data_IF_701133120505
#
_entry.id   IF_701133120505
#
_cell.length_a   1.000
_cell.length_b   1.000
_cell.length_c   1.000
_cell.angle_alpha   90.00
_cell.angle_beta   90.00
_cell.angle_gamma   90.00
#
_symmetry.space_group_name_H-M   'P 1'
#
loop_
_entity.id
_entity.type
_entity.pdbx_description
1 polymer ?
#
# COMPACT_ATOMS: atom_id res chain seq x y z
N UNK A 1 20.76 -1.56 6.87
CA UNK A 1 19.46 -0.79 6.46
C UNK A 1 18.85 -2.12 5.13
N UNK A 2 17.36 -2.90 5.48
CA UNK A 2 17.12 -3.84 4.86
C UNK A 2 16.33 -3.15 4.53
N UNK A 3 16.51 -4.06 2.92
CA UNK A 3 15.13 -3.54 1.89
C UNK A 3 13.70 -4.07 2.28
N UNK A 4 12.99 -2.62 1.82
CA UNK A 4 11.63 -2.29 2.00
C UNK A 4 10.81 -2.64 1.22
N UNK A 5 10.09 -3.98 1.57
CA UNK A 5 9.15 -4.60 1.52
C UNK A 5 7.55 -3.71 1.14
N UNK A 6 7.45 -3.16 -0.06
CA UNK A 6 6.27 -2.39 -0.44
C UNK A 6 4.96 -2.85 -1.07
N UNK A 7 3.84 -2.22 -0.73
CA UNK A 7 2.57 -2.20 -1.74
C UNK A 7 1.65 -1.06 -2.01
N UNK A 8 1.59 -0.67 -3.27
CA UNK A 8 1.10 0.34 -3.13
C UNK A 8 -0.64 -0.02 -4.23
N UNK A 9 -1.97 0.44 -3.51
CA UNK A 9 -2.93 -0.01 -3.60
C UNK A 9 -3.62 1.16 -4.26
N UNK A 10 -4.28 1.01 -5.24
CA UNK A 10 -5.78 1.89 -6.05
C UNK A 10 -6.78 1.39 -5.59
N UNK A 11 -7.61 1.95 -5.10
CA UNK A 11 -9.02 1.22 -4.53
C UNK A 11 -10.30 2.56 -4.57
N UNK A 12 -11.62 2.04 -4.32
CA UNK A 12 -12.52 3.04 -4.83
C UNK A 12 -13.46 3.30 -3.45
N UNK A 13 -12.44 2.46 -1.83
CA UNK A 13 -12.83 3.07 -0.41
C UNK A 13 -12.21 3.07 0.17
N UNK A 14 -12.22 4.28 1.10
CA UNK A 14 -11.03 4.69 2.19
C UNK A 14 -10.74 3.34 2.90
N UNK A 15 -11.56 2.73 3.40
CA UNK A 15 -11.26 1.51 3.90
C UNK A 15 -9.92 0.63 3.82
N UNK A 16 -9.31 0.44 2.28
CA UNK A 16 -8.35 -0.33 2.18
C UNK A 16 -7.10 0.11 2.79
N UNK A 17 -6.85 1.55 3.30
CA UNK A 17 -5.94 1.99 4.52
C UNK A 17 -5.84 0.95 5.70
N UNK A 18 -7.10 0.77 6.33
CA UNK A 18 -7.47 0.11 7.06
C UNK A 18 -6.90 -1.64 6.86
N UNK A 19 -7.70 -2.20 5.95
CA UNK A 19 -7.21 -3.32 5.89
C UNK A 19 -5.72 -3.87 5.58
N UNK A 20 -4.84 -2.82 4.96
CA UNK A 20 -3.55 -2.80 4.68
C UNK A 20 -2.99 -3.06 5.99
N UNK A 21 -3.28 -2.06 6.61
CA UNK A 21 -2.90 -1.30 7.90
C UNK A 21 -2.63 -2.98 8.76
N UNK A 22 -3.91 -3.41 9.11
CA UNK A 22 -4.16 -4.70 9.48
C UNK A 22 -3.51 -5.52 8.91
N UNK A 23 -3.49 -5.64 7.91
CA UNK A 23 -2.72 -6.69 6.96
C UNK A 23 -1.29 -6.74 7.81
N UNK A 24 -0.41 -6.17 7.40
CA UNK A 24 0.94 -5.56 8.08
C UNK A 24 0.96 -5.96 9.53
N UNK A 25 0.44 -5.44 9.93
CA UNK A 25 0.07 -5.29 11.77
C UNK A 25 -0.12 -7.22 12.14
N UNK A 26 -0.80 -7.86 11.78
CA UNK A 26 -1.07 -9.17 11.19
C UNK A 26 0.00 -10.30 11.20
N UNK A 27 0.93 -9.42 9.73
CA UNK A 27 2.24 -10.24 9.38
C UNK A 27 2.60 -10.34 10.27
N UNK A 28 3.49 -9.29 10.99
CA UNK A 28 4.97 -8.99 11.47
C UNK A 28 4.31 -9.66 13.41
N UNK A 29 3.10 -10.09 13.09
CA UNK A 29 2.42 -10.49 14.57
C UNK A 29 3.43 -10.34 16.23
N UNK A 30 3.59 -8.71 15.78
CA UNK A 30 4.07 -8.39 17.25
C UNK A 30 3.72 -7.07 17.70
N UNK A 31 3.62 -7.56 19.20
CA UNK A 31 3.21 -6.03 19.93
C UNK A 31 4.33 -4.78 19.31
N UNK A 32 3.23 -3.87 19.05
CA UNK A 32 3.43 -2.65 18.16
C UNK A 32 3.03 -1.52 19.15
N UNK A 33 3.18 0.06 18.65
CA UNK A 33 2.78 1.41 19.33
C UNK A 33 3.36 2.35 18.30
N UNK A 34 1.92 2.71 18.21
CA UNK A 34 1.46 3.70 16.78
C UNK A 34 2.56 5.44 17.36
N UNK A 35 3.35 5.39 16.14
CA UNK A 35 4.58 6.22 16.76
C UNK A 35 3.80 7.55 16.18
N UNK A 36 3.16 7.55 14.74
CA UNK A 36 2.92 9.09 14.31
C UNK A 36 1.50 8.77 13.68
N UNK A 37 0.62 9.71 14.02
CA UNK A 37 -1.02 9.47 12.55
C UNK A 37 -0.32 11.08 11.99
N UNK A 38 0.01 11.47 10.90
CA UNK A 38 0.04 12.93 10.36
C UNK A 38 -0.22 13.04 8.95
N UNK A 39 -0.98 14.22 8.71
CA UNK A 39 -1.24 14.60 7.87
C UNK A 39 -0.29 16.05 6.89
N UNK A 40 -0.60 15.68 5.54
CA UNK A 40 0.47 16.73 4.98
C UNK A 40 0.17 16.99 3.66
N UNK A 41 0.37 18.18 3.44
CA UNK A 41 -0.10 19.07 2.11
C UNK A 41 0.39 18.29 0.93
N UNK A 42 1.38 17.43 0.86
CA UNK A 42 2.60 16.98 -0.09
C UNK A 42 3.74 16.27 0.28
N UNK A 43 4.25 15.49 -0.65
CA UNK A 43 5.25 15.27 -0.43
C UNK A 43 7.01 15.59 0.30
N UNK A 44 6.69 16.74 -0.09
CA UNK A 44 7.67 17.63 0.75
C UNK A 44 7.62 18.41 1.87
N UNK A 45 6.32 17.08 2.62
CA UNK A 45 6.04 17.48 4.40
C UNK A 45 5.63 18.67 4.49
N UNK A 46 4.97 19.71 3.94
CA UNK A 46 4.59 20.89 3.66
C UNK A 46 3.08 20.92 4.99
N UNK A 47 3.30 22.21 5.91
CA UNK A 47 1.98 22.16 6.55
C UNK A 47 1.47 20.70 7.47
N UNK A 48 2.72 20.03 7.58
CA UNK A 48 2.43 18.56 8.57
C UNK A 48 1.59 19.28 9.70
N UNK A 49 0.84 18.06 10.50
CA UNK A 49 -0.04 18.26 11.36
C UNK A 49 0.03 17.10 12.08
N UNK A 50 -0.22 16.76 12.99
CA UNK A 50 -0.23 15.38 14.01
C UNK A 50 -1.81 14.83 14.24
N UNK A 51 -2.39 13.71 13.93
CA UNK A 51 -3.58 13.51 13.80
C UNK A 51 -3.51 13.15 15.46
N UNK A 52 -4.51 12.66 16.45
CA UNK A 52 -4.87 12.09 17.78
C UNK A 52 -5.38 10.82 17.39
N UNK A 53 -6.09 10.58 16.56
CA UNK A 53 -6.83 8.93 16.40
C UNK A 53 -6.83 8.61 14.91
N UNK A 54 -7.38 7.45 14.49
CA UNK A 54 -7.70 6.79 12.79
C UNK A 54 -8.87 7.48 12.79
N UNK A 55 -9.86 7.98 13.59
CA UNK A 55 -11.42 8.74 13.04
C UNK A 55 -10.79 9.88 12.52
N UNK A 56 -10.26 10.76 13.13
CA UNK A 56 -9.99 11.70 12.23
C UNK A 56 -9.61 11.59 10.04
N UNK A 57 -9.26 10.73 10.36
CA UNK A 57 -8.50 10.14 8.52
C UNK A 57 -9.56 10.60 7.88
N UNK A 58 -10.89 10.38 8.01
CA UNK A 58 -12.16 10.22 6.80
C UNK A 58 -12.35 12.06 6.97
N UNK A 59 -11.97 12.41 7.53
CA UNK A 59 -12.36 14.35 7.34
C UNK A 59 -11.42 14.59 7.02
N UNK A 60 -9.76 14.19 7.05
CA UNK A 60 -8.42 15.47 6.43
C UNK A 60 -7.78 14.67 5.33
N UNK A 61 -8.40 13.32 5.18
CA UNK A 61 -7.79 13.07 3.60
C UNK A 61 -8.27 13.20 2.53
N UNK A 62 -9.26 14.04 2.75
CA UNK A 62 -10.04 14.60 2.08
C UNK A 62 -9.25 15.97 0.46
N UNK A 63 -8.17 16.49 1.52
CA UNK A 63 -7.38 17.22 1.21
C UNK A 63 -6.12 17.27 1.38
N UNK A 64 -5.93 16.12 1.99
CA UNK A 64 -4.40 15.91 3.10
C UNK A 64 -3.44 14.41 2.42
N UNK A 65 -2.69 14.26 2.23
CA UNK A 65 -2.22 12.77 2.33
C UNK A 65 -1.67 12.38 3.55
N UNK A 66 -2.48 11.25 4.20
CA UNK A 66 -2.03 10.85 5.23
C UNK A 66 -1.00 9.75 5.91
N UNK A 67 0.01 9.81 6.37
CA UNK A 67 1.11 8.93 6.83
C UNK A 67 0.79 8.31 7.94
N UNK A 68 0.91 7.41 8.39
CA UNK A 68 0.95 6.43 9.62
C UNK A 68 2.04 5.77 10.20
N UNK A 69 3.09 5.60 11.10
CA UNK A 69 4.13 4.86 11.20
C UNK A 69 3.65 4.18 12.38
N UNK A 70 3.94 2.67 12.71
CA UNK A 70 4.20 2.02 13.19
C UNK A 70 5.17 1.46 13.75
N UNK A 71 5.78 1.56 15.18
CA UNK A 71 6.97 0.45 15.35
C UNK A 71 6.48 -0.44 16.07
N UNK A 72 7.44 -1.40 15.71
CA UNK A 72 7.50 -2.92 16.89
C UNK A 72 8.93 -2.77 17.30
N UNK A 73 9.16 -3.70 18.35
CA UNK A 73 10.68 -4.12 18.75
C UNK A 73 11.46 -4.21 17.78
N UNK A 74 11.59 -4.33 16.87
CA UNK A 74 12.88 -4.72 15.41
C UNK A 74 11.83 -4.39 14.45
N UNK A 75 10.40 -4.11 13.86
CA UNK A 75 10.61 -3.55 12.56
C UNK A 75 9.74 -1.94 12.61
N UNK A 76 9.95 -1.48 11.64
CA UNK A 76 8.56 -0.39 11.63
C UNK A 76 7.79 -0.92 9.78
N UNK A 77 6.48 -0.73 10.10
CA UNK A 77 5.87 -0.19 9.60
C UNK A 77 5.02 0.93 8.89
N UNK A 78 4.50 1.41 7.21
CA UNK A 78 4.06 2.47 7.63
C UNK A 78 3.11 2.10 6.55
N UNK A 79 1.98 3.23 6.71
CA UNK A 79 0.54 3.38 5.22
C UNK A 79 1.05 5.18 4.73
N UNK A 80 0.60 4.99 3.88
CA UNK A 80 0.03 6.80 3.04
C UNK A 80 -0.86 5.93 2.85
N UNK A 81 -2.17 7.14 2.99
CA UNK A 81 -3.68 7.37 1.57
C UNK A 81 -3.51 8.83 1.41
N UNK A 82 -3.81 8.81 0.02
CA UNK A 82 -4.42 9.76 -0.79
C UNK A 82 -5.53 10.10 -1.52
N UNK A 83 -6.42 10.67 -1.43
CA UNK A 83 -7.49 11.07 -2.30
C UNK A 83 -7.20 11.35 -3.49
N UNK A 84 -7.30 10.95 -4.22
CA UNK A 84 -6.99 11.06 -5.86
C UNK A 84 -8.36 10.66 -7.09
N UNK A 85 -9.22 12.15 -6.50
CA UNK A 85 -10.92 11.97 -7.34
C UNK A 85 -11.59 11.30 -6.16
N UNK A 86 -11.96 10.23 -6.87
CA UNK A 86 -12.48 9.58 -6.13
C UNK A 86 -12.53 7.87 -5.88
N UNK A 87 -10.85 7.58 -6.02
CA UNK A 87 -10.02 6.63 -5.96
C UNK A 87 -9.58 7.23 -4.40
N UNK A 88 -8.54 6.10 -3.63
CA UNK A 88 -7.80 6.09 -2.95
C UNK A 88 -6.38 5.48 -3.30
N UNK A 89 -5.25 5.98 -3.13
CA UNK A 89 -3.78 5.66 -3.50
C UNK A 89 -3.61 5.16 -1.77
N UNK A 90 -3.41 3.94 -1.67
CA UNK A 90 -3.11 3.59 -0.34
C UNK A 90 -1.76 3.21 -0.82
N UNK A 91 -0.37 3.64 0.08
CA UNK A 91 0.80 2.71 -0.01
C UNK A 91 1.19 2.50 1.80
N UNK A 92 1.63 1.08 1.26
CA UNK A 92 1.81 0.36 2.86
C UNK A 92 3.51 -0.28 2.72
N UNK A 93 4.26 -0.24 3.53
CA UNK A 93 5.98 -0.47 3.29
C UNK A 93 5.76 -1.24 5.06
N UNK A 94 6.95 -2.25 4.30
CA UNK A 94 7.73 -3.04 6.06
C UNK A 94 9.32 -2.88 6.02
N UNK A 95 9.77 -2.18 6.59
CA UNK A 95 11.27 -2.67 7.04
C UNK A 95 11.34 -3.16 8.15
N UNK A 96 12.15 -4.63 8.30
CA UNK A 96 11.93 -5.26 8.89
C UNK A 96 13.58 -5.32 9.58
N UNK A 97 14.45 -3.99 9.58
CA UNK A 97 15.77 -4.23 9.76
C UNK A 97 17.08 -5.13 9.18
N UNK A 98 16.34 -6.23 8.75
CA UNK A 98 16.77 -7.49 7.76
C UNK A 98 16.12 -7.56 6.66
N UNK A 99 16.78 -8.25 5.46
CA UNK A 99 16.28 -8.44 4.36
C UNK A 99 15.28 -9.37 3.93
N UNK A 100 13.76 -9.56 3.90
CA UNK A 100 12.76 -10.30 3.62
C UNK A 100 13.21 -11.37 2.27
N UNK A 101 13.02 -12.26 2.27
CA UNK A 101 14.29 -13.01 1.26
C UNK A 101 13.86 -14.80 0.86
N UNK A 102 13.49 -14.91 -0.11
CA UNK A 102 12.98 -16.70 -0.30
C UNK A 102 11.57 -17.26 0.05
N UNK A 103 11.63 -17.84 0.89
CA UNK A 103 10.12 -18.56 1.47
C UNK A 103 9.29 -17.39 2.58
N UNK A 104 10.37 -16.58 2.87
CA UNK A 104 9.46 -15.82 3.68
C UNK A 104 9.05 -14.65 3.28
N UNK A 105 9.78 -14.11 2.21
CA UNK A 105 9.21 -13.30 0.85
C UNK A 105 7.91 -13.87 0.50
N UNK A 106 7.46 -15.61 -0.01
CA UNK A 106 6.80 -15.51 -1.05
C UNK A 106 5.81 -16.02 0.00
N UNK A 107 6.04 -16.29 1.54
CA UNK A 107 4.74 -16.70 2.29
C UNK A 107 4.05 -14.92 2.63
N UNK A 108 4.65 -14.00 2.23
CA UNK A 108 4.24 -12.59 2.62
C UNK A 108 3.15 -12.27 1.38
N UNK A 109 3.15 -12.42 0.30
CA UNK A 109 3.02 -12.67 -1.25
C UNK A 109 1.91 -13.53 -1.35
N UNK A 110 1.86 -14.33 -1.39
CA UNK A 110 1.02 -15.70 -0.64
C UNK A 110 -0.37 -15.33 0.13
N UNK A 111 0.68 -14.82 1.38
CA UNK A 111 -0.52 -14.15 2.06
C UNK A 111 -1.43 -12.94 2.04
N UNK A 112 -0.79 -11.97 1.39
CA UNK A 112 -1.26 -10.93 0.86
C UNK A 112 -2.45 -11.31 -0.66
N UNK A 113 -1.98 -11.58 -1.66
CA UNK A 113 -2.69 -12.38 -2.08
C UNK A 113 -4.14 -12.88 -1.55
N UNK A 114 -3.82 -14.06 -0.87
CA UNK A 114 -5.00 -14.43 -0.28
C UNK A 114 -5.86 -13.64 0.61
N UNK A 115 -5.30 -12.85 1.15
CA UNK A 115 -6.46 -11.38 2.06
C UNK A 115 -6.62 -10.61 0.95
N UNK A 116 -6.45 -10.31 -0.02
CA UNK A 116 -7.36 -9.42 -1.03
C UNK A 116 -7.23 -9.94 -2.46
N UNK A 117 -7.92 -11.47 -2.76
CA UNK A 117 -8.21 -11.53 -3.70
C UNK A 117 -9.49 -11.45 -4.23
N UNK A 118 -10.42 -11.37 -3.00
CA UNK A 118 -11.47 -11.03 -3.21
C UNK A 118 -12.27 -10.01 -2.89
N UNK A 119 -11.52 -8.79 -2.71
CA UNK A 119 -11.44 -7.79 -2.01
C UNK A 119 -11.93 -6.68 -3.10
N UNK A 120 -13.19 -6.54 -3.46
CA UNK A 120 -14.06 -5.62 -4.12
C UNK A 120 -13.98 -3.80 -4.30
N UNK A 121 -13.08 -3.36 -3.11
CA UNK A 121 -12.53 -2.39 -2.85
C UNK A 121 -11.99 -2.30 -3.64
N UNK A 122 -10.26 -2.87 -3.86
CA UNK A 122 -9.37 -3.02 -4.57
C UNK A 122 -9.21 -3.31 -6.28
N UNK A 123 -9.17 -2.44 -6.68
CA UNK A 123 -9.07 -2.20 -8.26
C UNK A 123 -7.80 -2.87 -8.70
N UNK A 124 -6.59 -2.41 -8.34
CA UNK A 124 -5.16 -2.34 -8.68
C UNK A 124 -4.35 -2.78 -7.57
N UNK A 125 -3.39 -3.39 -7.44
CA UNK A 125 -2.22 -3.42 -6.60
C UNK A 125 -0.92 -4.11 -7.08
N UNK A 126 0.28 -3.44 -6.50
CA UNK A 126 1.66 -3.79 -6.78
C UNK A 126 2.09 -4.01 -5.58
N UNK A 127 3.22 -5.32 -5.75
CA UNK A 127 3.59 -5.90 -4.43
C UNK A 127 5.25 -5.98 -5.22
N UNK A 128 6.11 -5.39 -4.62
CA UNK A 128 7.34 -5.52 -4.78
C UNK A 128 8.62 -5.22 -3.82
N UNK A 129 9.69 -4.96 -3.81
CA UNK A 129 10.97 -4.71 -2.96
C UNK A 129 11.29 -3.20 -3.56
N UNK A 130 11.20 -2.43 -3.26
CA UNK A 130 11.94 -0.86 -3.04
C UNK A 130 10.97 -0.60 -4.73
N UNK A 131 9.21 -0.64 -4.45
CA UNK A 131 9.02 0.10 -5.68
C UNK A 131 8.34 1.47 -5.94
N UNK A 132 8.32 0.90 -7.34
CA UNK A 132 7.63 2.79 -7.96
C UNK A 132 6.42 2.40 -8.61
N UNK A 133 5.37 3.24 -8.25
CA UNK A 133 4.13 3.26 -8.76
C UNK A 133 3.38 4.54 -8.84
N UNK A 134 2.63 4.81 -9.94
CA UNK A 134 1.90 6.49 -9.90
C UNK A 134 0.93 6.43 -10.53
N UNK A 135 -0.19 6.35 -9.80
CA UNK A 135 -1.73 5.99 -10.21
C UNK A 135 -2.29 7.46 -11.03
N UNK A 136 -1.19 8.41 -10.42
CA UNK A 136 -2.20 9.88 -11.46
C UNK A 136 -1.91 9.74 -12.70
N UNK A 137 -1.05 8.91 -13.34
CA UNK A 137 -1.18 8.78 -14.51
C UNK A 137 -1.96 7.75 -15.18
N UNK A 138 -3.05 7.37 -14.49
CA UNK A 138 -4.24 6.19 -14.60
C UNK A 138 -3.76 5.09 -14.74
N UNK A 139 -4.08 3.75 -14.39
CA UNK A 139 -3.65 2.49 -14.10
C UNK A 139 -3.03 1.75 -15.44
N UNK A 140 -3.45 1.94 -16.77
CA UNK A 140 -2.70 1.74 -17.84
C UNK A 140 -1.07 2.43 -17.45
N UNK A 141 -0.98 3.39 -17.89
CA UNK A 141 0.27 4.12 -17.79
C UNK A 141 0.96 3.91 -16.24
N UNK A 142 0.51 3.58 -15.30
CA UNK A 142 1.05 3.26 -13.83
C UNK A 142 1.58 2.09 -13.98
N UNK A 143 1.00 1.10 -14.66
CA UNK A 143 1.63 -0.33 -14.62
C UNK A 143 2.46 -0.34 -15.14
N UNK A 144 3.43 0.46 -16.66
CA UNK A 144 3.60 0.18 -17.94
C UNK A 144 5.15 0.77 -17.19
N UNK A 145 4.92 1.95 -16.52
CA UNK A 145 5.98 2.94 -16.01
C UNK A 145 6.56 1.89 -14.31
N UNK A 146 5.95 1.02 -13.87
CA UNK A 146 6.02 0.71 -12.51
C UNK A 146 7.88 0.07 -12.39
N UNK A 147 8.16 0.17 -11.35
CA UNK A 147 9.51 -0.71 -11.32
C UNK A 147 9.31 -1.22 -9.96
N UNK A 148 10.39 -2.41 -10.06
CA UNK A 148 10.25 -3.66 -9.13
C UNK A 148 9.00 -4.28 -8.53
N UNK A 149 8.12 -4.61 -9.84
CA UNK A 149 7.35 -5.11 -9.01
C UNK A 149 7.35 -6.76 -9.51
N UNK A 150 6.87 -7.55 -7.99
CA UNK A 150 6.88 -9.33 -8.47
C UNK A 150 5.66 -9.14 -8.88
N UNK A 151 4.78 -8.52 -8.44
CA UNK A 151 2.90 -9.13 -8.27
C UNK A 151 1.99 -8.57 -8.92
N UNK A 152 1.14 -7.83 -9.51
CA UNK A 152 -0.06 -7.31 -9.38
C UNK A 152 -1.31 -8.30 -9.36
N UNK A 153 -2.26 -7.37 -8.65
CA UNK A 153 -3.11 -7.73 -8.11
C UNK A 153 -4.08 -7.06 -9.28
N UNK A 154 -4.89 -7.69 -10.03
CA UNK A 154 -5.61 -6.76 -10.60
C UNK A 154 -7.36 -7.41 -10.76
N UNK A 155 -8.01 -6.11 -10.60
CA UNK A 155 -9.72 -6.49 -10.41
C UNK A 155 -10.16 -7.08 -11.85
N UNK A 156 -10.97 -7.84 -11.99
CA UNK A 156 -11.05 -8.35 -13.57
C UNK A 156 -12.34 -7.37 -14.45
N UNK A 157 -12.95 -6.46 -13.37
CA UNK A 157 -13.46 -5.49 -14.00
C UNK A 157 -13.04 -4.22 -14.24
N UNK A 158 -11.65 -4.60 -14.43
CA UNK A 158 -10.70 -3.14 -15.07
C UNK A 158 -10.10 -4.02 -16.34
N UNK A 159 -10.58 -2.81 -17.04
CA UNK A 159 -10.47 -2.90 -18.77
C UNK A 159 -8.98 -2.33 -19.12
N UNK A 160 -7.33 -3.38 -18.86
CA UNK A 160 -6.75 -2.56 -19.21
C UNK A 160 -5.75 -3.74 -20.16
N UNK A 161 -5.40 -2.52 -20.98
CA UNK A 161 -4.66 -3.23 -21.96
C UNK A 161 -3.10 -4.12 -21.91
N UNK A 162 -3.74 -5.38 -21.60
CA UNK A 162 -2.26 -6.18 -20.96
C UNK A 162 -1.04 -6.51 -21.55
N UNK A 163 -0.98 -5.96 -22.71
CA UNK A 163 0.48 -6.75 -23.90
C UNK A 163 1.47 -5.96 -23.92
N UNK A 164 1.70 -5.72 -22.68
CA UNK A 164 2.39 -5.01 -22.35
C UNK A 164 3.21 -5.20 -20.53
N UNK A 165 2.40 -6.23 -19.79
CA UNK A 165 3.09 -6.65 -18.63
C UNK A 165 3.75 -7.82 -18.48
N UNK A 166 5.06 -7.44 -18.35
CA UNK A 166 6.16 -8.37 -17.78
C UNK A 166 6.21 -9.34 -16.68
N UNK A 167 5.17 -8.82 -16.02
CA UNK A 167 5.50 -9.20 -14.66
C UNK A 167 4.35 -10.48 -14.09
N UNK A 168 3.94 -10.97 -13.11
CA UNK A 168 2.86 -11.95 -12.75
C UNK A 168 1.75 -11.01 -12.39
N UNK A 169 1.06 -11.25 -13.07
CA UNK A 169 -0.63 -10.83 -12.94
C UNK A 169 -1.64 -12.32 -12.44
N UNK A 170 -2.20 -11.52 -11.52
CA UNK A 170 -2.99 -11.93 -10.50
C UNK A 170 -4.68 -11.58 -10.88
N UNK A 171 -5.49 -12.08 -11.13
CA UNK A 171 -6.84 -11.65 -11.41
C UNK A 171 -7.67 -11.75 -10.20
N UNK A 172 -7.95 -10.56 -9.86
CA UNK A 172 -9.04 -10.62 -8.58
C UNK A 172 -10.67 -10.26 -9.08
N UNK A 173 -12.00 -10.98 -8.14
CA UNK A 173 -13.19 -10.73 -7.39
C UNK A 173 -13.55 -10.19 -6.85
#
# INVERSE_FOLDING_TARGET
MGEVVEISMLGNKLDIYAQLLRFLTDYINEDYTIQSIQAIDNWKYDNLVSLNSFSDISEVVKDKIICVTIKTKNKYIGISVEKNKNLFNVEGWINSNEEIKGREYDIFINTFVDTFKHNKSVKVCGIGKEIYVDFNLGVGQAIENAHNIDVWLINSDENINFRRIKQKVIYIQ
#
